data_IF_819112585130
#
_entry.id   IF_819112585130
#
_cell.length_a   1.000
_cell.length_b   1.000
_cell.length_c   1.000
_cell.angle_alpha   90.00
_cell.angle_beta   90.00
_cell.angle_gamma   90.00
#
_symmetry.space_group_name_H-M   'P 1'
#
loop_
_entity.id
_entity.type
_entity.pdbx_description
1 polymer ?
#
# COMPACT_ATOMS: atom_id res chain seq x y z
N UNK A 1 16.27 19.13 35.89
CA UNK A 1 15.79 20.23 36.37
C UNK A 1 14.95 21.31 35.02
N UNK A 2 13.57 21.46 35.34
CA UNK A 2 12.74 21.78 34.23
C UNK A 2 12.72 22.98 33.61
N UNK A 3 12.99 23.03 31.70
CA UNK A 3 12.61 24.23 30.64
C UNK A 3 11.61 23.89 30.25
N UNK A 4 10.41 24.61 30.76
CA UNK A 4 9.39 25.28 30.46
C UNK A 4 9.69 25.98 29.08
N UNK A 5 8.55 25.82 28.33
CA UNK A 5 7.53 26.32 27.14
C UNK A 5 7.99 28.08 26.94
N UNK A 6 8.12 27.92 25.44
CA UNK A 6 8.21 29.37 24.95
C UNK A 6 7.03 29.23 23.36
N UNK A 7 6.34 29.50 23.70
CA UNK A 7 5.28 30.36 22.70
C UNK A 7 5.32 31.20 21.76
N UNK A 8 5.90 30.98 20.73
CA UNK A 8 5.48 31.88 19.22
C UNK A 8 4.22 32.20 18.55
N UNK A 9 3.65 32.71 19.29
CA UNK A 9 2.57 33.50 18.41
C UNK A 9 3.04 34.29 17.21
N UNK A 10 3.36 33.81 15.90
CA UNK A 10 3.69 35.15 14.98
C UNK A 10 1.61 35.16 13.96
N UNK A 11 0.70 36.28 14.40
CA UNK A 11 0.37 36.67 13.87
C UNK A 11 0.29 36.93 12.36
N UNK A 12 -0.27 36.96 11.55
CA UNK A 12 -0.88 37.10 10.45
C UNK A 12 -0.24 38.03 9.36
N UNK A 13 -0.20 37.85 7.63
CA UNK A 13 0.03 38.56 7.03
C UNK A 13 -0.94 38.02 5.30
N UNK A 14 -2.45 38.73 6.05
CA UNK A 14 -3.52 38.48 4.58
C UNK A 14 -2.73 39.18 3.14
N UNK A 15 -2.36 38.79 2.44
CA UNK A 15 -2.04 38.76 0.83
C UNK A 15 -3.28 38.03 0.03
N UNK A 16 -4.18 39.28 0.06
CA UNK A 16 -5.27 39.18 -0.98
C UNK A 16 -4.81 39.63 -2.43
N UNK A 17 -4.69 38.72 -3.20
CA UNK A 17 -3.80 39.45 -4.75
C UNK A 17 -4.42 38.29 -5.72
N UNK A 18 -5.23 38.09 -6.28
CA UNK A 18 -5.58 37.88 -7.47
C UNK A 18 -4.80 36.43 -8.46
N UNK A 19 -5.97 35.56 -8.20
CA UNK A 19 -5.45 34.45 -9.31
C UNK A 19 -6.63 33.12 -9.19
N UNK A 20 -7.62 33.19 -10.05
CA UNK A 20 -8.50 32.00 -10.30
C UNK A 20 -7.86 30.87 -10.34
N UNK A 21 -8.05 29.90 -9.14
CA UNK A 21 -7.59 28.26 -9.63
C UNK A 21 -8.15 27.73 -9.08
N UNK A 22 -9.41 26.85 -9.37
CA UNK A 22 -9.93 25.58 -8.76
C UNK A 22 -10.10 25.60 -7.53
N UNK A 23 -11.19 25.60 -6.47
CA UNK A 23 -11.36 24.83 -5.02
C UNK A 23 -11.07 23.63 -5.85
N UNK A 24 -10.52 22.71 -4.41
CA UNK A 24 -11.23 21.57 -3.83
C UNK A 24 -11.77 21.90 -2.88
N UNK A 25 -13.13 21.40 -2.95
CA UNK A 25 -13.88 21.37 -1.78
C UNK A 25 -13.72 20.20 -0.61
N UNK A 26 -12.70 20.38 0.58
CA UNK A 26 -11.80 19.59 1.47
C UNK A 26 -13.34 19.29 2.26
N UNK A 27 -13.73 18.35 1.91
CA UNK A 27 -14.60 17.50 2.55
C UNK A 27 -14.01 16.46 3.65
N UNK A 28 -15.02 17.34 5.41
CA UNK A 28 -13.46 16.47 6.29
C UNK A 28 -14.45 14.93 6.29
N UNK A 29 -13.40 13.70 5.86
CA UNK A 29 -13.40 12.87 6.23
C UNK A 29 -12.89 12.50 7.63
N UNK A 30 -13.60 12.19 8.15
CA UNK A 30 -13.08 11.76 9.55
C UNK A 30 -12.66 10.00 9.29
N UNK A 31 -11.87 9.94 9.49
CA UNK A 31 -11.11 8.83 9.51
C UNK A 31 -10.42 8.41 10.97
N UNK A 32 -11.16 7.78 11.71
CA UNK A 32 -10.81 6.41 12.64
C UNK A 32 -10.24 5.77 12.42
N UNK A 33 -8.83 5.82 11.88
CA UNK A 33 -8.01 4.91 11.37
C UNK A 33 -7.59 3.89 12.30
N UNK A 34 -8.31 3.13 12.32
CA UNK A 34 -7.86 2.12 13.12
C UNK A 34 -6.29 1.60 12.41
N UNK A 35 -5.64 1.51 13.63
CA UNK A 35 -4.66 0.91 13.11
C UNK A 35 -3.93 -0.53 12.28
N UNK A 36 -3.69 0.05 10.85
CA UNK A 36 -3.27 -0.99 9.80
C UNK A 36 -2.14 -1.14 10.42
N UNK A 37 -2.06 -2.84 11.01
CA UNK A 37 -0.75 -3.75 11.45
C UNK A 37 0.16 -3.37 10.21
N UNK A 38 1.22 -2.97 10.73
CA UNK A 38 2.01 -2.95 9.89
C UNK A 38 2.62 -4.35 8.93
N UNK A 39 2.53 -4.40 7.88
CA UNK A 39 2.85 -5.09 6.87
C UNK A 39 3.74 -5.08 5.98
N UNK A 40 4.89 -5.87 6.30
CA UNK A 40 6.09 -6.10 5.59
C UNK A 40 5.99 -7.45 4.20
N UNK A 41 6.22 -6.74 3.15
CA UNK A 41 5.73 -8.40 2.05
C UNK A 41 6.92 -7.85 1.09
N UNK A 42 6.98 -9.35 0.86
CA UNK A 42 8.39 -9.70 -0.34
C UNK A 42 7.80 -10.19 -1.30
N UNK A 43 8.22 -10.64 -2.84
CA UNK A 43 8.43 -11.38 -3.62
C UNK A 43 9.34 -11.73 -4.34
N UNK A 44 9.81 -13.41 -4.55
CA UNK A 44 10.82 -13.58 -5.06
C UNK A 44 10.29 -14.96 -6.42
N UNK A 45 11.07 -14.51 -7.33
CA UNK A 45 10.91 -15.14 -8.12
C UNK A 45 11.45 -16.93 -8.10
N UNK A 46 10.83 -17.61 -8.57
CA UNK A 46 11.33 -19.35 -8.63
C UNK A 46 11.76 -19.67 -9.70
N UNK A 47 11.04 -19.60 -10.74
CA UNK A 47 11.34 -19.73 -11.97
C UNK A 47 10.33 -19.05 -13.20
N UNK A 48 10.89 -19.15 -14.13
CA UNK A 48 10.10 -18.46 -15.31
C UNK A 48 8.73 -18.64 -15.18
N UNK A 49 7.83 -19.38 -14.67
CA UNK A 49 6.15 -19.55 -14.50
C UNK A 49 6.12 -19.49 -13.35
N UNK A 50 6.55 -19.66 -12.17
CA UNK A 50 6.36 -19.54 -10.99
C UNK A 50 7.19 -18.42 -9.76
N UNK A 51 6.29 -17.66 -9.02
CA UNK A 51 6.73 -16.93 -8.03
C UNK A 51 6.05 -17.19 -6.48
N UNK A 52 6.41 -17.21 -6.04
CA UNK A 52 6.42 -17.42 -4.32
C UNK A 52 5.90 -15.54 -3.87
N UNK A 53 5.58 -15.44 -2.42
CA UNK A 53 5.89 -13.94 -1.98
C UNK A 53 5.45 -14.17 -0.74
N UNK A 54 5.42 -13.80 0.53
CA UNK A 54 5.34 -13.93 2.08
C UNK A 54 5.31 -12.40 2.51
N UNK A 55 4.42 -12.51 3.81
CA UNK A 55 4.19 -11.17 4.41
C UNK A 55 3.99 -11.89 5.79
N UNK A 56 4.68 -10.57 6.64
CA UNK A 56 4.65 -10.82 8.21
C UNK A 56 3.17 -9.99 8.95
N UNK A 57 1.84 -10.60 8.89
CA UNK A 57 1.26 -10.28 9.65
C UNK A 57 0.43 -9.42 9.02
N UNK A 58 -0.71 -8.46 9.14
CA UNK A 58 -1.50 -7.13 8.65
C UNK A 58 -2.72 -8.54 8.31
N UNK A 59 -3.23 -8.08 7.21
CA UNK A 59 -4.89 -8.25 6.27
C UNK A 59 -4.43 -9.60 5.19
N UNK A 60 -5.62 -10.14 4.91
CA UNK A 60 -5.68 -10.64 3.99
C UNK A 60 -5.08 -10.55 2.69
N UNK A 61 -4.14 -11.30 1.89
CA UNK A 61 -3.23 -10.77 0.65
C UNK A 61 -3.24 -12.50 -0.03
N UNK A 62 -2.97 -11.82 -1.45
CA UNK A 62 -2.33 -13.53 -2.33
C UNK A 62 -1.31 -12.72 -3.16
N UNK A 63 -0.66 -13.31 -3.51
CA UNK A 63 0.80 -13.36 -4.71
C UNK A 63 0.19 -13.64 -5.93
N UNK A 64 0.66 -12.26 -6.71
CA UNK A 64 -0.57 -12.07 -8.48
C UNK A 64 0.83 -12.40 -9.31
N UNK A 65 0.92 -13.24 -10.14
CA UNK A 65 1.75 -13.59 -11.28
C UNK A 65 1.41 -12.93 -12.48
N UNK A 66 1.60 -11.78 -13.36
CA UNK A 66 1.25 -11.69 -14.85
C UNK A 66 2.04 -12.65 -15.72
N UNK A 67 1.10 -13.37 -16.61
CA UNK A 67 1.79 -14.22 -17.76
C UNK A 67 0.99 -14.34 -18.76
N UNK A 68 1.66 -14.05 -20.08
CA UNK A 68 0.89 -14.24 -21.49
C UNK A 68 0.21 -12.78 -21.76
N UNK A 69 -0.37 -11.72 -20.83
CA UNK A 69 -1.41 -10.80 -20.61
C UNK A 69 -2.58 -10.98 -19.41
N UNK A 70 -2.27 -12.37 -19.14
CA UNK A 70 -3.17 -13.14 -17.82
C UNK A 70 -2.61 -13.01 -17.11
N UNK A 71 -3.56 -12.63 -15.41
CA UNK A 71 -3.12 -12.45 -13.73
C UNK A 71 -3.44 -13.71 -13.31
N UNK A 72 -2.79 -14.51 -12.65
CA UNK A 72 -2.96 -15.39 -11.79
C UNK A 72 -2.20 -15.01 -10.40
N UNK A 73 -3.10 -15.98 -9.67
CA UNK A 73 -3.29 -15.57 -8.04
C UNK A 73 -3.20 -17.17 -7.56
N UNK A 74 -2.50 -16.66 -6.29
CA UNK A 74 -2.49 -17.47 -5.63
C UNK A 74 -4.11 -17.19 -4.69
N UNK A 75 -3.98 -18.08 -3.53
CA UNK A 75 -5.46 -18.31 -2.60
C UNK A 75 -5.11 -17.63 -1.77
N UNK A 76 -6.46 -17.11 -0.94
CA UNK A 76 -6.24 -16.12 0.12
C UNK A 76 -7.04 -17.54 1.46
N UNK A 77 -6.08 -18.16 1.74
CA UNK A 77 -6.89 -19.06 2.74
C UNK A 77 -5.92 -18.54 4.03
N UNK A 78 -4.62 -17.71 3.61
CA UNK A 78 -4.12 -17.84 5.06
C UNK A 78 -3.32 -16.34 5.46
N UNK A 79 -3.70 -15.39 6.62
CA UNK A 79 -2.53 -13.78 6.32
C UNK A 79 -1.38 -14.50 6.66
N UNK A 80 -0.99 -14.63 7.00
CA UNK A 80 0.78 -15.80 7.48
C UNK A 80 1.13 -16.76 6.41
N UNK A 81 2.35 -16.84 6.05
CA UNK A 81 3.27 -17.70 5.64
C UNK A 81 3.52 -17.00 4.02
N UNK A 82 4.09 -18.41 3.56
CA UNK A 82 4.48 -18.14 2.16
C UNK A 82 3.23 -19.01 1.06
N UNK A 83 3.21 -17.93 0.10
CA UNK A 83 2.27 -18.01 -0.86
C UNK A 83 2.44 -18.43 -2.21
N UNK A 84 2.11 -18.67 -3.41
CA UNK A 84 2.48 -19.45 -4.46
C UNK A 84 1.45 -19.03 -5.50
N UNK A 85 1.90 -18.21 -6.94
CA UNK A 85 1.16 -18.15 -7.63
C UNK A 85 2.21 -18.80 -8.90
N UNK A 86 1.49 -19.59 -10.04
CA UNK A 86 2.10 -19.96 -10.78
C UNK A 86 1.38 -19.51 -12.23
N UNK A 87 1.71 -19.56 -13.50
CA UNK A 87 1.45 -19.04 -14.76
C UNK A 87 0.73 -20.12 -14.84
N UNK A 88 -0.80 -19.99 -15.93
CA UNK A 88 -1.29 -21.40 -16.32
C UNK A 88 -0.71 -21.56 -17.40
N UNK A 89 -0.26 -21.01 -18.39
CA UNK A 89 0.56 -20.82 -19.56
C UNK A 89 1.10 -19.45 -19.90
N UNK A 90 2.80 -19.51 -21.00
CA UNK A 90 3.28 -18.50 -21.27
C UNK A 90 4.16 -18.10 -19.62
N UNK A 91 5.30 -16.75 -20.22
CA UNK A 91 6.35 -16.84 -19.00
C UNK A 91 5.49 -15.56 -18.18
N UNK A 92 6.59 -15.84 -17.31
CA UNK A 92 6.12 -14.67 -16.06
C UNK A 92 7.11 -13.28 -16.30
N UNK A 93 6.07 -11.80 -16.37
CA UNK A 93 6.65 -10.55 -16.77
C UNK A 93 6.19 -9.98 -15.75
N UNK A 94 5.51 -10.02 -14.62
CA UNK A 94 5.21 -9.23 -13.42
C UNK A 94 5.05 -10.38 -12.45
N UNK A 95 5.42 -9.89 -11.20
CA UNK A 95 4.86 -10.42 -9.70
C UNK A 95 4.56 -9.47 -8.80
N UNK A 96 3.76 -9.60 -7.99
CA UNK A 96 3.31 -8.75 -6.66
C UNK A 96 2.52 -9.12 -6.24
N UNK A 97 2.19 -8.30 -4.49
CA UNK A 97 1.51 -8.58 -3.99
C UNK A 97 0.16 -7.77 -3.60
N UNK A 98 -1.06 -8.59 -3.49
CA UNK A 98 -2.53 -7.76 -3.24
C UNK A 98 -3.10 -7.70 -2.23
N UNK A 99 -3.22 -6.51 -1.68
CA UNK A 99 -3.82 -6.67 -0.20
C UNK A 99 -5.64 -6.09 0.17
N UNK A 100 -5.99 -6.66 0.78
CA UNK A 100 -7.32 -6.35 1.52
C UNK A 100 -7.38 -5.71 2.70
#
# INVERSE_FOLDING_TARGET
MKIRRALALTTAAVALGGGLALAPAASAASSGAAAAQAMSCSTTRLSDHRASGWCSGGRDWRVGVRCGGHNYYSEISSVRGTKYAACGSGTMTHRWIDQW
#
